data_IF_557924953415
#
_entry.id   IF_557924953415
#
_cell.length_a   1.000
_cell.length_b   1.000
_cell.length_c   1.000
_cell.angle_alpha   90.00
_cell.angle_beta   90.00
_cell.angle_gamma   90.00
#
_symmetry.space_group_name_H-M   'P 1'
#
loop_
_entity.id
_entity.type
_entity.pdbx_description
1 polymer ?
#
# COMPACT_ATOMS: atom_id res chain seq x y z
N UNK A 1 -14.78 -5.46 -7.95
CA UNK A 1 -14.23 -4.35 -6.83
C UNK A 1 -12.88 -3.81 -7.62
N UNK A 2 -12.88 -2.39 -7.59
CA UNK A 2 -12.18 -1.06 -8.11
C UNK A 2 -11.53 -0.67 -6.94
N UNK A 3 -10.25 -0.64 -6.57
CA UNK A 3 -9.18 -0.54 -6.11
C UNK A 3 -10.03 1.04 -4.84
N UNK A 4 -9.72 2.23 -6.29
CA UNK A 4 -10.07 3.40 -5.99
C UNK A 4 -11.12 3.47 -5.62
N UNK A 5 -12.22 3.19 -6.31
CA UNK A 5 -13.71 3.22 -5.46
C UNK A 5 -13.95 2.94 -4.37
N UNK A 6 -13.39 1.88 -3.76
CA UNK A 6 -13.28 1.32 -2.67
C UNK A 6 -12.76 2.37 -1.34
N UNK A 7 -11.30 2.72 -1.76
CA UNK A 7 -10.91 3.77 -0.62
C UNK A 7 -11.45 4.53 -0.66
N UNK A 8 -12.23 5.56 -1.52
CA UNK A 8 -12.65 6.92 -1.46
C UNK A 8 -14.32 6.99 -0.91
N UNK A 9 -14.84 6.00 -1.33
CA UNK A 9 -16.44 5.24 -0.30
C UNK A 9 -15.98 4.88 0.97
N UNK A 10 -15.14 4.14 1.35
CA UNK A 10 -15.26 3.09 2.69
C UNK A 10 -14.30 3.85 3.31
N UNK A 11 -14.82 3.93 4.27
CA UNK A 11 -14.46 4.50 5.73
C UNK A 11 -14.05 3.16 6.63
N UNK A 12 -12.09 3.10 6.82
CA UNK A 12 -11.31 1.87 7.41
C UNK A 12 -10.59 2.77 8.82
N UNK A 13 -11.20 1.97 9.97
CA UNK A 13 -10.03 3.02 11.38
C UNK A 13 -9.07 2.36 11.73
N UNK A 14 -9.01 1.05 10.86
CA UNK A 14 -7.92 0.72 11.36
C UNK A 14 -6.94 -0.24 10.13
N UNK A 15 -5.75 -0.26 9.74
CA UNK A 15 -5.31 -1.51 8.72
C UNK A 15 -6.21 -2.70 8.71
N UNK A 16 -6.47 -3.54 9.64
CA UNK A 16 -6.82 -4.52 9.84
C UNK A 16 -8.66 -4.67 8.97
N UNK A 17 -9.07 -3.60 9.70
CA UNK A 17 -10.32 -3.35 8.61
C UNK A 17 -10.14 -2.97 7.20
N UNK A 18 -9.15 -2.73 6.51
CA UNK A 18 -9.08 -2.18 5.38
C UNK A 18 -8.14 -3.87 4.79
N UNK A 19 -7.52 -4.48 5.27
CA UNK A 19 -7.27 -5.46 5.22
C UNK A 19 -8.42 -6.43 5.14
N UNK A 20 -9.60 -6.62 5.77
CA UNK A 20 -10.51 -7.63 5.69
C UNK A 20 -11.24 -7.20 3.88
N UNK A 21 -10.62 -6.31 3.71
CA UNK A 21 -11.62 -5.55 2.20
C UNK A 21 -10.12 -6.04 1.03
N UNK A 22 -9.12 -5.59 1.44
CA UNK A 22 -8.12 -6.49 0.28
C UNK A 22 -6.51 -7.01 1.37
N UNK A 23 -7.14 -8.37 0.99
CA UNK A 23 -6.81 -9.52 1.56
C UNK A 23 -4.68 -9.27 1.69
N UNK A 24 -4.61 -8.69 0.19
CA UNK A 24 -2.76 -8.40 0.20
C UNK A 24 -2.33 -7.43 0.59
N UNK A 25 -3.31 -6.68 1.32
CA UNK A 25 -2.96 -5.32 2.02
C UNK A 25 -1.84 -5.66 3.06
N UNK A 26 -0.41 -5.13 2.73
CA UNK A 26 0.56 -5.07 3.65
C UNK A 26 1.59 -3.83 3.90
N UNK A 27 1.96 -3.84 4.88
CA UNK A 27 2.64 -2.53 5.27
C UNK A 27 4.88 -2.89 5.03
N UNK A 28 5.00 -1.25 4.44
CA UNK A 28 6.01 -1.57 4.15
C UNK A 28 7.30 -0.85 4.83
N UNK A 29 7.66 -1.91 5.66
CA UNK A 29 8.38 -1.82 6.51
C UNK A 29 9.85 -0.95 6.79
N UNK A 30 9.70 -0.32 5.33
CA UNK A 30 10.97 0.53 5.41
C UNK A 30 10.28 1.98 5.24
N UNK A 31 9.09 2.31 5.46
CA UNK A 31 8.73 3.29 5.39
C UNK A 31 7.23 3.49 6.21
N UNK A 32 7.47 4.59 7.25
CA UNK A 32 6.55 4.56 8.10
C UNK A 32 5.10 5.18 7.02
N UNK A 33 4.22 4.41 7.72
CA UNK A 33 2.59 4.60 7.07
C UNK A 33 2.18 4.14 6.16
N UNK A 34 3.42 3.45 5.25
CA UNK A 34 2.81 3.13 3.72
C UNK A 34 2.92 1.88 3.85
N UNK A 35 1.72 1.61 3.02
CA UNK A 35 0.70 0.07 2.63
C UNK A 35 1.06 -0.20 0.99
N UNK A 36 1.30 -1.42 0.80
CA UNK A 36 1.06 -1.93 -0.39
C UNK A 36 -0.01 -3.01 -0.43
N UNK A 37 -0.28 -2.77 -1.92
CA UNK A 37 -1.90 -3.64 -2.15
C UNK A 37 -1.39 -3.95 -3.42
N UNK A 38 -1.59 -5.05 -3.75
CA UNK A 38 -1.99 -5.60 -5.07
C UNK A 38 -2.71 -5.77 -5.74
N UNK A 39 -2.87 -5.60 -7.46
CA UNK A 39 -4.34 -5.45 -8.02
C UNK A 39 -3.74 -5.99 -8.95
N UNK A 40 -4.92 -6.19 -9.99
CA UNK A 40 -4.72 -6.31 -11.51
C UNK A 40 -4.53 -7.80 -11.56
N UNK A 41 -4.83 -8.53 -10.63
CA UNK A 41 -4.50 -10.13 -10.73
C UNK A 41 -3.18 -10.57 -10.41
N UNK A 42 -2.78 -9.81 -9.40
CA UNK A 42 -1.58 -9.58 -8.76
C UNK A 42 -0.50 -9.22 -9.53
N UNK A 43 -0.85 -8.58 -10.64
CA UNK A 43 0.67 -7.97 -11.71
C UNK A 43 1.24 -6.73 -11.27
N UNK A 44 0.33 -6.21 -10.52
CA UNK A 44 0.89 -4.96 -9.73
C UNK A 44 0.78 -4.48 -7.99
N UNK A 45 1.11 -3.30 -8.20
CA UNK A 45 1.94 -3.29 -6.63
C UNK A 45 1.61 -1.74 -6.35
N UNK A 46 0.70 -1.41 -5.71
CA UNK A 46 -0.05 0.07 -5.49
C UNK A 46 0.85 0.43 -3.87
N UNK A 47 1.88 1.32 -3.88
CA UNK A 47 2.50 2.34 -2.91
C UNK A 47 1.41 3.29 -2.47
N UNK A 48 0.59 2.99 -1.58
CA UNK A 48 0.00 4.01 -0.79
C UNK A 48 0.35 4.62 0.63
N UNK A 49 0.64 5.99 1.13
CA UNK A 49 0.52 6.31 2.38
C UNK A 49 -1.20 6.51 3.21
N UNK A 50 -0.98 5.82 3.68
CA UNK A 50 -2.79 5.82 4.26
C UNK A 50 -2.69 6.38 6.23
N UNK A 51 -3.40 7.06 6.10
CA UNK A 51 -3.73 7.35 7.21
C UNK A 51 -4.96 7.29 7.86
N UNK A 52 -5.11 6.26 8.63
CA UNK A 52 -7.09 5.97 8.99
C UNK A 52 -7.37 6.76 9.86
N UNK A 53 -6.55 7.55 10.70
CA UNK A 53 -7.61 8.67 11.74
C UNK A 53 -8.24 9.83 11.05
N UNK A 54 -7.17 10.28 10.00
CA UNK A 54 -7.79 11.46 9.27
C UNK A 54 -8.78 11.02 7.64
N UNK A 55 -8.80 9.53 7.73
CA UNK A 55 -9.28 8.94 6.25
C UNK A 55 -8.94 9.73 5.26
N UNK A 56 -6.92 9.63 5.11
CA UNK A 56 -6.51 10.25 3.65
C UNK A 56 -5.86 9.25 3.18
N UNK A 57 -5.71 9.19 2.18
CA UNK A 57 -5.24 8.11 1.24
C UNK A 57 -4.43 8.72 0.46
N UNK A 58 -2.71 8.87 -0.36
CA UNK A 58 -2.23 9.25 -0.94
C UNK A 58 -1.78 8.35 -1.95
N UNK A 59 -1.97 7.86 -2.61
CA UNK A 59 -1.49 7.01 -3.93
C UNK A 59 0.19 7.39 -4.52
N UNK A 60 0.97 6.65 -3.97
CA UNK A 60 2.67 7.35 -4.32
C UNK A 60 2.94 6.76 -5.54
N UNK A 61 3.19 5.24 -6.08
CA UNK A 61 3.65 4.65 -6.95
C UNK A 61 2.44 3.89 -7.09
N UNK A 62 2.61 3.27 -8.44
CA UNK A 62 1.89 1.96 -9.10
C UNK A 62 3.36 1.26 -9.82
N UNK A 63 3.39 0.32 -9.16
CA UNK A 63 4.89 -0.61 -9.64
C UNK A 63 4.29 -2.27 -10.47
N UNK A 64 4.82 -2.49 -11.22
CA UNK A 64 5.25 -3.95 -11.81
C UNK A 64 5.76 -4.77 -10.68
N UNK A 65 5.36 -6.41 -10.61
CA UNK A 65 5.91 -6.70 -9.63
C UNK A 65 7.95 -6.41 -9.42
N UNK A 66 8.81 -6.45 -10.85
CA UNK A 66 9.86 -6.06 -10.94
C UNK A 66 10.22 -4.43 -10.44
N UNK A 67 9.93 -3.75 -10.96
CA UNK A 67 10.05 -2.44 -10.26
C UNK A 67 9.98 -2.43 -8.89
N UNK A 68 9.12 -3.14 -8.13
CA UNK A 68 8.48 -3.20 -6.43
C UNK A 68 9.62 -3.81 -6.36
N UNK A 69 10.18 -5.02 -6.53
CA UNK A 69 11.59 -5.63 -6.16
C UNK A 69 12.52 -4.38 -6.22
N UNK A 70 13.15 -3.74 -6.72
CA UNK A 70 14.12 -2.85 -7.18
C UNK A 70 13.56 -1.49 -6.02
N UNK A 71 12.51 -1.34 -5.94
CA UNK A 71 12.01 -0.15 -5.10
C UNK A 71 12.21 -0.69 -3.58
N UNK A 72 11.74 -1.81 -3.60
CA UNK A 72 12.13 -2.32 -2.05
C UNK A 72 13.34 -2.61 -1.63
N UNK A 73 14.77 -3.16 -2.60
CA UNK A 73 15.87 -3.31 -2.13
C UNK A 73 15.85 -2.01 -2.32
N UNK A 74 16.20 -0.85 -2.97
CA UNK A 74 17.02 0.65 -2.40
C UNK A 74 16.53 1.02 -0.98
N UNK A 75 15.18 0.88 -1.05
CA UNK A 75 14.58 1.25 0.91
C UNK A 75 14.98 0.52 2.04
N UNK A 76 15.75 -0.82 1.78
CA UNK A 76 15.91 -1.88 2.76
C UNK A 76 17.84 -1.27 3.26
N UNK A 77 18.67 -0.98 2.29
CA UNK A 77 19.41 -0.15 2.45
C UNK A 77 19.88 0.89 3.42
N UNK A 78 18.73 1.67 3.25
CA UNK A 78 18.68 3.24 3.36
C UNK A 78 18.42 2.71 5.37
N UNK A 79 17.75 1.73 5.78
CA UNK A 79 17.28 2.27 7.32
C UNK A 79 18.65 1.05 8.18
N UNK A 80 19.67 1.35 7.56
CA UNK A 80 21.01 0.97 8.28
C UNK A 80 21.83 1.96 8.66
N UNK A 81 21.54 3.23 9.18
CA UNK A 81 22.43 4.21 9.86
C UNK A 81 21.63 4.62 10.90
#
# INVERSE_FOLDING_TARGET
MALGNVLAKGYFRTPTALKAVFPSLDNFKYLDKHYVINIGRNQLRVVAMLFFETQKCYIRHVFTHKEYDIFTAAHRTKGKK
#
